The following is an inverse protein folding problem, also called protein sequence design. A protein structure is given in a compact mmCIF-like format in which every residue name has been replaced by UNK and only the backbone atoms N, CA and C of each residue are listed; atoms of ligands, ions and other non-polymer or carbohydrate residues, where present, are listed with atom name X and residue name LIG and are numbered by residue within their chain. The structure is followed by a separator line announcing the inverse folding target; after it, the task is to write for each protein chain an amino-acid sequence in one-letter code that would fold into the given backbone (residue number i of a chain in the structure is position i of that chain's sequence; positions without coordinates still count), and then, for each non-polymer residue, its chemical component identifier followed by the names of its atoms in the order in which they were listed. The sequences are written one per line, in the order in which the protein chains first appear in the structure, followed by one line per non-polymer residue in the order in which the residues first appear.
data_IF_585467250076
#
_entry.id   IF_585467250076
#
_cell.length_a   1.000
_cell.length_b   1.000
_cell.length_c   1.000
_cell.angle_alpha   90.00
_cell.angle_beta   90.00
_cell.angle_gamma   90.00
#
_symmetry.space_group_name_H-M   'P 1'
#
loop_
_entity.id
_entity.type
_entity.pdbx_description
1 polymer ?
#
# COMPACT_ATOMS: atom_id res chain seq x y z
N UNK A 1 33.36 -44.17 45.55
CA UNK A 1 34.63 -43.55 46.45
C UNK A 1 35.94 -43.53 46.24
N UNK A 2 36.52 -42.48 45.95
CA UNK A 2 38.06 -42.61 45.61
C UNK A 2 38.16 -40.75 45.90
N UNK A 3 39.26 -40.79 46.63
CA UNK A 3 39.49 -39.46 47.18
C UNK A 3 40.63 -38.89 47.17
N UNK A 4 41.09 -37.73 47.32
CA UNK A 4 42.27 -37.14 47.48
C UNK A 4 42.04 -36.42 45.98
N UNK A 5 42.59 -34.51 45.73
CA UNK A 5 43.32 -33.95 46.21
C UNK A 5 44.17 -33.27 45.00
N UNK A 6 44.17 -32.09 44.70
CA UNK A 6 45.59 -31.44 45.27
C UNK A 6 45.32 -29.90 44.45
N UNK A 7 45.45 -29.14 45.08
CA UNK A 7 46.09 -27.69 45.18
C UNK A 7 45.31 -26.50 44.11
N UNK A 8 45.03 -25.62 44.46
CA UNK A 8 45.44 -24.39 44.19
C UNK A 8 46.82 -24.36 44.04
N UNK A 9 47.08 -23.41 42.74
CA UNK A 9 48.82 -23.06 42.79
C UNK A 9 48.23 -21.77 42.34
N UNK A 10 48.31 -20.37 42.89
CA UNK A 10 48.51 -19.21 42.98
C UNK A 10 49.86 -19.46 42.02
N UNK A 11 49.91 -17.96 40.86
CA UNK A 11 50.79 -16.78 40.69
C UNK A 11 51.01 -16.45 39.88
N UNK A 12 50.26 -15.22 39.78
CA UNK A 12 50.60 -14.09 38.77
C UNK A 12 52.31 -13.90 38.61
N UNK A 13 52.57 -13.55 37.46
CA UNK A 13 53.65 -13.59 36.83
C UNK A 13 53.98 -12.97 35.33
N UNK A 14 53.82 -11.26 35.10
CA UNK A 14 54.79 -10.70 34.30
C UNK A 14 55.57 -11.28 33.21
N UNK A 15 55.19 -10.54 32.32
CA UNK A 15 55.83 -10.61 30.85
C UNK A 15 54.81 -9.32 29.91
N UNK A 16 55.48 -7.91 30.52
CA UNK A 16 55.17 -6.97 29.38
C UNK A 16 56.15 -7.08 28.44
N UNK A 17 55.88 -6.66 27.14
CA UNK A 17 56.66 -5.72 26.11
C UNK A 17 57.09 -6.59 25.04
N UNK A 18 57.35 -5.99 24.05
CA UNK A 18 57.73 -6.27 22.95
C UNK A 18 56.66 -7.28 21.47
N UNK A 19 56.79 -6.40 20.20
CA UNK A 19 56.66 -5.52 19.39
C UNK A 19 55.03 -5.03 18.88
N UNK A 20 54.88 -3.76 18.96
CA UNK A 20 55.27 -3.26 18.11
C UNK A 20 55.64 -3.18 16.49
N UNK A 21 54.31 -3.81 15.88
CA UNK A 21 54.30 -3.76 14.39
C UNK A 21 53.74 -2.93 13.68
N UNK A 22 54.06 -1.87 13.29
CA UNK A 22 52.72 -0.72 13.25
C UNK A 22 53.65 -0.85 11.05
N UNK A 23 51.94 -1.29 10.58
CA UNK A 23 52.27 -1.53 9.11
C UNK A 23 50.29 -0.95 8.52
N UNK A 24 51.03 0.04 8.07
CA UNK A 24 49.95 1.20 7.26
C UNK A 24 49.73 0.53 6.22
N UNK A 25 47.91 0.85 5.92
CA UNK A 25 47.64 1.23 4.61
C UNK A 25 46.63 0.56 3.97
N UNK A 26 45.28 1.47 4.46
CA UNK A 26 44.08 2.00 3.07
C UNK A 26 44.04 1.22 2.34
N UNK A 27 42.44 0.76 2.51
CA UNK A 27 41.84 -0.10 0.86
C UNK A 27 40.53 0.45 1.51
N UNK A 28 39.60 1.53 0.86
CA UNK A 28 38.22 1.58 0.69
C UNK A 28 37.10 1.64 1.24
N UNK A 29 37.07 3.18 2.13
CA UNK A 29 35.50 3.44 1.70
C UNK A 29 34.71 3.34 0.83
N UNK A 30 34.20 2.04 0.44
CA UNK A 30 32.46 2.08 -0.39
C UNK A 30 32.07 0.97 -0.39
N UNK A 31 30.92 1.00 1.06
CA UNK A 31 29.87 -0.45 0.70
C UNK A 31 28.45 0.67 1.14
N UNK A 32 28.18 1.57 -0.14
CA UNK A 32 27.30 2.68 -0.45
C UNK A 32 25.87 1.60 -0.30
N UNK A 33 25.03 1.98 0.48
CA UNK A 33 23.45 2.11 0.22
C UNK A 33 22.45 1.12 -0.42
N UNK A 34 22.85 -0.07 0.14
CA UNK A 34 21.64 -0.88 -0.49
C UNK A 34 20.29 -1.37 0.65
N UNK A 35 19.60 -0.43 0.62
CA UNK A 35 18.07 -0.60 1.42
C UNK A 35 17.07 0.79 1.14
N UNK A 36 17.22 1.45 -0.12
CA UNK A 36 16.06 1.87 -0.62
C UNK A 36 15.12 1.19 -1.46
N UNK A 37 14.92 0.10 -1.06
CA UNK A 37 13.42 -0.85 -1.71
C UNK A 37 12.62 -0.15 -2.04
N UNK A 38 12.80 0.22 -3.38
CA UNK A 38 11.95 1.25 -4.36
C UNK A 38 10.48 0.55 -4.40
N UNK A 39 9.37 0.86 -4.01
CA UNK A 39 8.27 0.96 -3.76
C UNK A 39 8.18 1.89 -5.53
N UNK A 40 8.54 1.01 -6.42
CA UNK A 40 8.25 1.08 -8.23
C UNK A 40 6.55 1.11 -7.71
N UNK A 41 5.73 2.07 -8.24
CA UNK A 41 4.49 1.98 -8.16
C UNK A 41 4.57 1.18 -9.58
N UNK A 42 3.64 -0.53 -9.84
CA UNK A 42 3.68 -1.47 -10.34
C UNK A 42 2.59 -0.24 -11.42
N UNK A 43 2.84 0.38 -12.36
CA UNK A 43 2.29 0.60 -13.50
C UNK A 43 1.24 -0.56 -13.81
N UNK A 44 -0.07 -0.76 -12.97
CA UNK A 44 -1.09 -1.77 -13.36
C UNK A 44 -1.41 -1.24 -14.51
N UNK A 45 -1.31 -1.72 -15.70
CA UNK A 45 -1.82 -1.72 -17.44
C UNK A 45 -3.66 -1.84 -16.98
N UNK A 46 -4.32 -0.42 -16.58
CA UNK A 46 -5.46 -0.60 -16.55
C UNK A 46 -6.40 -1.12 -17.45
N UNK A 47 -6.93 -2.15 -17.18
CA UNK A 47 -8.24 -2.90 -17.78
C UNK A 47 -8.88 -1.82 -18.30
N UNK A 48 -9.18 -2.04 -20.16
CA UNK A 48 -10.16 -1.35 -20.07
C UNK A 48 -11.58 -1.13 -19.74
N UNK A 49 -12.22 -0.22 -19.50
CA UNK A 49 -13.94 -0.05 -19.11
C UNK A 49 -14.51 -0.84 -20.46
N UNK A 50 -15.31 -2.10 -19.71
CA UNK A 50 -15.93 -3.18 -20.45
C UNK A 50 -17.20 -2.19 -21.07
N UNK A 51 -17.37 -2.41 -22.84
CA UNK A 51 -17.70 -1.71 -23.56
C UNK A 51 -19.39 -1.42 -23.14
N UNK A 52 -20.16 -2.85 -22.11
CA UNK A 52 -21.34 -2.43 -22.32
C UNK A 52 -21.67 -2.07 -20.71
N UNK A 53 -20.60 -1.63 -19.94
CA UNK A 53 -20.63 -1.04 -18.86
C UNK A 53 -21.27 0.75 -18.96
N UNK A 54 -19.80 1.08 -20.12
CA UNK A 54 -20.03 2.14 -20.71
C UNK A 54 -21.74 2.76 -21.15
N UNK A 55 -22.76 2.46 -21.84
CA UNK A 55 -23.38 1.97 -22.28
C UNK A 55 -24.62 2.18 -21.74
N UNK A 56 -24.28 2.18 -20.01
CA UNK A 56 -25.01 1.51 -18.90
C UNK A 56 -24.99 2.97 -17.89
N UNK A 57 -24.26 3.35 -18.25
CA UNK A 57 -23.87 4.15 -17.25
C UNK A 57 -25.08 5.89 -17.11
N UNK A 58 -25.38 6.03 -16.06
CA UNK A 58 -26.13 7.17 -15.84
C UNK A 58 -25.40 8.46 -14.92
N UNK A 59 -25.93 9.48 -14.75
CA UNK A 59 -25.13 10.42 -14.58
C UNK A 59 -26.03 10.91 -13.90
N UNK A 60 -25.04 11.61 -12.01
CA UNK A 60 -25.66 12.08 -11.21
C UNK A 60 -25.40 12.76 -10.85
N UNK A 61 -25.45 13.72 -9.14
CA UNK A 61 -24.68 14.31 -8.05
C UNK A 61 -24.62 13.43 -6.91
N UNK A 62 -23.95 13.18 -6.11
CA UNK A 62 -23.73 12.61 -4.68
C UNK A 62 -24.11 13.24 -3.81
N UNK A 63 -26.10 13.17 -3.26
CA UNK A 63 -26.38 14.21 -2.41
C UNK A 63 -25.86 13.59 -0.96
N UNK A 64 -25.59 12.12 -0.59
CA UNK A 64 -25.07 11.96 0.67
C UNK A 64 -24.32 10.30 0.51
N UNK A 65 -23.21 10.50 1.46
CA UNK A 65 -22.08 8.67 1.43
C UNK A 65 -22.83 8.76 2.53
N UNK A 66 -23.28 6.91 2.59
CA UNK A 66 -23.06 6.31 3.95
C UNK A 66 -22.27 4.73 3.30
N UNK A 67 -22.28 4.03 4.67
CA UNK A 67 -21.30 2.94 4.71
C UNK A 67 -21.61 2.47 3.94
N UNK A 68 -22.45 1.82 3.07
CA UNK A 68 -22.62 0.84 2.02
C UNK A 68 -23.95 1.47 0.88
N UNK A 69 -24.22 2.35 0.71
CA UNK A 69 -25.09 3.14 0.08
C UNK A 69 -24.76 4.69 -0.14
N UNK A 70 -24.86 4.93 -1.50
CA UNK A 70 -24.90 6.16 -2.36
C UNK A 70 -26.39 7.00 -2.47
N UNK A 71 -26.74 7.97 -1.52
CA UNK A 71 -27.71 8.61 -2.49
C UNK A 71 -27.46 9.66 -3.51
N UNK A 72 -27.57 9.38 -4.78
CA UNK A 72 -27.27 9.85 -6.05
C UNK A 72 -28.71 10.90 -6.33
N UNK A 73 -28.40 11.91 -6.34
CA UNK A 73 -29.72 12.89 -7.25
C UNK A 73 -31.48 12.23 -6.01
N UNK A 74 -30.83 12.34 -4.83
CA UNK A 74 -31.69 12.00 -3.61
C UNK A 74 -31.99 10.53 -3.53
N UNK A 75 -31.95 9.69 -4.53
CA UNK A 75 -31.97 8.80 -4.27
C UNK A 75 -31.00 7.60 -3.94
N UNK A 76 -31.34 6.53 -3.40
CA UNK A 76 -30.79 5.33 -2.51
C UNK A 76 -30.17 4.58 -3.28
N UNK A 77 -28.89 4.08 -3.45
CA UNK A 77 -28.69 2.85 -4.49
C UNK A 77 -26.97 2.53 -3.21
N UNK A 78 -27.29 1.01 -3.81
CA UNK A 78 -26.22 0.49 -2.67
C UNK A 78 -25.16 0.24 -3.29
N UNK A 79 -24.21 0.39 -2.69
CA UNK A 79 -22.77 -0.13 -3.38
C UNK A 79 -22.42 -1.59 -3.49
N UNK A 80 -22.04 -1.90 -4.68
CA UNK A 80 -21.47 -3.50 -4.46
C UNK A 80 -20.26 -4.02 -4.05
N UNK A 81 -20.04 -4.32 -2.66
CA UNK A 81 -18.91 -4.96 -2.19
C UNK A 81 -17.04 -4.52 -3.14
N UNK A 82 -17.62 -5.00 -4.35
CA UNK A 82 -16.72 -5.30 -5.99
C UNK A 82 -16.65 -4.02 -6.43
N UNK A 83 -17.36 -2.91 -5.84
CA UNK A 83 -17.43 -1.99 -6.76
C UNK A 83 -16.09 -1.63 -7.39
N UNK A 84 -15.81 -1.10 -8.90
CA UNK A 84 -14.49 -0.38 -9.56
C UNK A 84 -15.13 1.04 -9.54
N UNK A 85 -14.49 1.68 -8.62
CA UNK A 85 -14.30 3.36 -8.38
C UNK A 85 -13.21 4.03 -9.32
N UNK A 86 -13.33 4.45 -10.31
CA UNK A 86 -12.31 5.05 -11.16
C UNK A 86 -12.50 6.45 -11.43
N UNK A 87 -12.18 7.61 -11.45
CA UNK A 87 -11.68 8.69 -12.25
C UNK A 87 -12.04 8.89 -13.51
N UNK A 88 -12.25 10.13 -13.93
CA UNK A 88 -11.64 10.50 -15.66
C UNK A 88 -10.68 9.85 -16.69
N UNK A 89 -9.88 9.99 -15.71
CA UNK A 89 -8.30 9.69 -16.28
C UNK A 89 -8.21 8.33 -16.12
N UNK A 90 -9.00 6.86 -15.98
CA UNK A 90 -9.05 6.34 -15.76
C UNK A 90 -8.49 4.77 -14.67
N UNK A 91 -8.00 5.90 -13.53
CA UNK A 91 -7.54 5.51 -12.24
C UNK A 91 -8.05 5.18 -11.12
N UNK A 92 -7.83 4.22 -10.87
CA UNK A 92 -8.75 3.29 -9.91
C UNK A 92 -8.65 4.01 -8.46
N UNK A 93 -9.76 4.15 -7.65
CA UNK A 93 -9.39 4.96 -6.09
C UNK A 93 -10.61 3.78 -5.14
N UNK A 94 -10.09 4.06 -3.96
CA UNK A 94 -11.02 3.26 -3.00
C UNK A 94 -11.97 4.20 -2.67
N UNK A 95 -12.97 3.30 -2.48
CA UNK A 95 -14.61 4.02 -1.98
C UNK A 95 -14.49 5.56 -0.91
N UNK A 96 -13.88 5.80 -0.17
CA UNK A 96 -13.55 7.09 0.69
C UNK A 96 -12.86 8.15 -0.73
N UNK A 97 -12.84 8.15 -1.77
CA UNK A 97 -12.68 9.36 -2.43
C UNK A 97 -14.30 9.96 -2.79
N UNK A 98 -14.89 8.90 -2.56
CA UNK A 98 -16.47 9.18 -3.30
C UNK A 98 -17.20 10.46 -2.48
N UNK A 99 -17.43 11.54 -2.11
CA UNK A 99 -18.22 12.77 -1.22
C UNK A 99 -19.21 13.01 -2.15
N UNK A 100 -19.69 13.57 -1.19
CA UNK A 100 -21.02 14.89 -0.91
C UNK A 100 -20.68 15.67 -2.22
N UNK A 101 -21.67 15.83 -3.22
CA UNK A 101 -21.75 17.32 -3.92
C UNK A 101 -20.76 16.87 -4.73
N UNK A 102 -20.23 15.16 -5.41
CA UNK A 102 -19.64 15.38 -6.25
C UNK A 102 -20.67 15.28 -7.81
N UNK A 103 -19.90 14.90 -8.87
CA UNK A 103 -20.73 14.76 -10.20
C UNK A 103 -19.70 13.26 -10.35
N UNK A 104 -20.79 12.16 -10.66
CA UNK A 104 -20.61 10.70 -10.75
C UNK A 104 -21.60 10.56 -11.95
N UNK A 105 -20.41 9.10 -12.49
CA UNK A 105 -21.18 8.61 -13.86
C UNK A 105 -21.24 7.27 -12.68
N UNK A 106 -22.35 6.40 -13.15
CA UNK A 106 -22.55 5.17 -12.14
C UNK A 106 -23.35 4.46 -13.02
N UNK A 107 -22.73 2.54 -12.83
CA UNK A 107 -23.79 1.83 -13.86
C UNK A 107 -24.38 0.85 -12.88
N UNK A 108 -25.59 0.38 -13.15
CA UNK A 108 -25.97 -0.47 -12.51
C UNK A 108 -26.09 -1.86 -12.63
N UNK A 109 -25.77 -2.90 -11.27
CA UNK A 109 -26.03 -4.29 -11.54
C UNK A 109 -26.86 -4.94 -12.35
N UNK A 110 -26.47 -5.15 -13.54
CA UNK A 110 -28.04 -5.76 -14.13
C UNK A 110 -28.34 -7.05 -12.78
N UNK A 111 -29.67 -6.88 -12.98
CA UNK A 111 -30.59 -7.95 -12.45
C UNK A 111 -30.45 -8.05 -10.78
N UNK A 112 -29.75 -7.51 -9.95
CA UNK A 112 -29.17 -6.74 -8.46
C UNK A 112 -29.81 -5.31 -8.31
N UNK A 113 -31.41 -4.64 -9.04
CA UNK A 113 -32.20 -3.82 -8.99
C UNK A 113 -31.04 -2.41 -8.86
N UNK A 114 -31.24 -1.58 -7.61
CA UNK A 114 -30.64 -0.67 -7.53
C UNK A 114 -28.50 -0.30 -6.69
N UNK A 115 -28.13 -1.47 -7.50
CA UNK A 115 -26.69 -1.84 -6.96
C UNK A 115 -25.59 -1.39 -7.66
N UNK A 116 -25.15 -0.52 -7.43
CA UNK A 116 -23.53 0.10 -8.17
C UNK A 116 -22.49 -0.44 -8.15
N UNK A 117 -22.58 -1.58 -9.26
CA UNK A 117 -21.15 -2.14 -9.65
C UNK A 117 -19.83 -1.46 -10.33
N UNK A 118 -19.93 -0.41 -10.66
CA UNK A 118 -19.20 0.48 -11.06
C UNK A 118 -19.13 2.56 -11.56
N UNK A 119 -18.25 3.17 -10.84
CA UNK A 119 -18.67 4.34 -10.48
C UNK A 119 -17.24 5.35 -11.27
N UNK A 120 -17.76 6.44 -11.80
CA UNK A 120 -16.79 7.43 -12.18
C UNK A 120 -16.85 8.35 -11.38
N UNK A 121 -15.64 8.94 -10.53
CA UNK A 121 -15.88 10.66 -10.25
C UNK A 121 -15.57 11.42 -10.91
N UNK A 122 -15.56 12.39 -10.87
CA UNK A 122 -15.68 13.63 -11.39
C UNK A 122 -14.77 14.36 -10.25
N UNK A 123 -13.19 14.35 -10.05
CA UNK A 123 -12.34 15.03 -8.84
C UNK A 123 -12.50 16.55 -9.38
N UNK A 124 -12.60 17.37 -8.65
CA UNK A 124 -11.62 18.34 -8.68
C UNK A 124 -10.54 19.23 -8.97
N UNK A 125 -10.11 19.89 -10.02
CA UNK A 125 -8.70 20.28 -10.30
C UNK A 125 -8.75 21.49 -9.39
#
# INVERSE_FOLDING_TARGET
MKINALRHAHRNGKRVAARLSATLGVSVLVTVLSMICGYAPSAQALDPIPMHIMNGLQAGVVTSVESRSLFINGKEYLVDPDVEIRDQEDNVFPPEVVKRDQEVKFHLKKGAGNTIDFLIVYLPQ
#
